data_IF_269560069964
#
_entry.id   IF_269560069964
#
_cell.length_a   1.000
_cell.length_b   1.000
_cell.length_c   1.000
_cell.angle_alpha   90.00
_cell.angle_beta   90.00
_cell.angle_gamma   90.00
#
_symmetry.space_group_name_H-M   'P 1'
#
loop_
_entity.id
_entity.type
_entity.pdbx_description
1 polymer ?
#
# COMPACT_ATOMS: atom_id res chain seq x y z
N UNK A 1 -3.17 11.07 35.70
CA UNK A 1 -5.09 11.24 34.95
C UNK A 1 -5.69 10.02 34.51
N UNK A 2 -6.79 9.95 34.65
CA UNK A 2 -8.08 8.95 34.46
C UNK A 2 -8.55 9.49 33.35
N UNK A 3 -8.76 8.59 32.41
CA UNK A 3 -9.40 9.12 30.97
C UNK A 3 -10.40 7.65 30.38
N UNK A 4 -11.79 8.42 30.58
CA UNK A 4 -12.67 7.15 30.38
C UNK A 4 -13.06 6.81 28.67
N UNK A 5 -13.54 5.17 28.45
CA UNK A 5 -13.88 5.03 27.11
C UNK A 5 -14.61 6.14 26.58
N UNK A 6 -13.77 6.58 25.02
CA UNK A 6 -14.46 7.74 24.48
C UNK A 6 -13.97 8.77 24.79
N UNK A 7 -12.87 9.24 25.68
CA UNK A 7 -13.02 10.54 26.02
C UNK A 7 -11.63 10.68 25.04
N UNK A 8 -11.38 12.08 24.37
CA UNK A 8 -10.26 12.48 24.22
C UNK A 8 -9.15 13.21 25.02
N UNK A 9 -7.88 12.81 24.83
CA UNK A 9 -7.43 13.59 25.85
C UNK A 9 -6.25 14.86 25.16
N UNK A 10 -6.26 14.50 24.17
CA UNK A 10 -6.49 15.86 22.73
C UNK A 10 -6.80 15.66 21.50
N UNK A 11 -6.82 17.08 20.98
CA UNK A 11 -6.74 17.10 19.72
C UNK A 11 -5.60 17.50 18.76
N UNK A 12 -5.57 16.81 17.32
CA UNK A 12 -4.76 16.87 16.42
C UNK A 12 -4.71 18.57 16.45
N UNK A 13 -3.28 19.54 16.58
CA UNK A 13 -3.43 20.96 16.49
C UNK A 13 -3.07 21.69 17.81
N UNK A 14 -3.98 20.67 19.07
CA UNK A 14 -3.41 21.02 20.36
C UNK A 14 -2.08 21.73 20.45
N UNK A 15 -2.12 22.55 21.68
CA UNK A 15 -0.53 23.35 22.16
C UNK A 15 -0.64 22.62 23.63
N UNK A 16 -0.81 21.21 24.09
CA UNK A 16 -0.55 21.21 25.08
C UNK A 16 0.53 20.80 26.02
N UNK A 17 1.86 21.06 25.34
CA UNK A 17 2.98 21.29 25.99
C UNK A 17 3.42 20.36 27.26
N UNK A 18 2.76 18.87 27.04
CA UNK A 18 3.01 17.93 27.69
C UNK A 18 3.42 16.81 26.74
N UNK A 19 4.22 15.63 28.16
CA UNK A 19 4.55 14.53 27.63
C UNK A 19 3.74 13.48 28.25
N UNK A 20 3.47 12.28 27.81
CA UNK A 20 2.33 11.65 28.48
C UNK A 20 2.55 10.13 28.26
N UNK A 21 2.78 9.00 29.21
CA UNK A 21 2.98 7.96 29.81
C UNK A 21 1.84 7.18 30.00
N UNK A 22 1.39 6.03 29.12
CA UNK A 22 0.08 5.05 29.53
C UNK A 22 0.19 4.10 30.47
N UNK A 23 -0.24 3.75 31.50
CA UNK A 23 -0.23 3.06 33.04
C UNK A 23 -0.47 2.50 32.60
N UNK A 24 -2.05 2.36 32.24
CA UNK A 24 -3.16 1.08 31.65
C UNK A 24 -4.05 1.40 31.07
N UNK A 25 -4.52 0.69 30.37
CA UNK A 25 -5.39 0.87 29.54
C UNK A 25 -4.61 1.06 27.83
N UNK A 26 -5.73 1.41 27.12
CA UNK A 26 -5.58 1.36 25.30
C UNK A 26 -6.21 2.64 25.11
N UNK A 27 -5.14 3.55 24.56
CA UNK A 27 -5.53 4.78 23.28
C UNK A 27 -5.41 4.55 22.23
N UNK A 28 -5.95 5.40 21.13
CA UNK A 28 -5.92 5.46 19.57
C UNK A 28 -5.96 6.95 19.14
N UNK A 29 -4.23 7.15 18.89
CA UNK A 29 -3.79 8.15 17.84
C UNK A 29 -4.54 8.52 16.29
N UNK A 30 -5.13 9.17 16.24
CA UNK A 30 -5.68 9.45 14.73
C UNK A 30 -5.24 10.86 14.01
N UNK A 31 -4.68 11.03 13.00
CA UNK A 31 -4.54 12.15 12.43
C UNK A 31 -5.34 11.92 11.28
N UNK A 32 -5.73 13.15 10.58
CA UNK A 32 -6.26 12.91 8.91
C UNK A 32 -5.15 13.83 8.33
N UNK A 33 -4.36 12.88 7.36
CA UNK A 33 -3.76 13.44 6.56
C UNK A 33 -5.04 13.91 5.15
N UNK A 34 -4.43 15.02 4.54
CA UNK A 34 -5.15 15.35 3.29
C UNK A 34 -4.77 14.71 1.82
N UNK A 35 -3.20 14.20 2.10
CA UNK A 35 -2.54 13.39 1.05
C UNK A 35 -2.44 11.58 1.00
N UNK A 36 -2.22 11.62 2.47
CA UNK A 36 -2.08 10.28 2.95
C UNK A 36 -3.36 9.52 4.02
N UNK A 37 -4.25 10.36 3.99
CA UNK A 37 -5.42 9.47 4.83
C UNK A 37 -5.52 9.13 5.78
N UNK A 38 -6.00 8.61 6.72
CA UNK A 38 -6.29 8.73 8.32
C UNK A 38 -5.17 7.77 8.88
N UNK A 39 -4.15 7.91 9.73
CA UNK A 39 -3.02 7.53 9.98
C UNK A 39 -3.62 6.78 11.18
N UNK A 40 -3.55 6.07 12.35
CA UNK A 40 -3.74 5.27 13.25
C UNK A 40 -2.52 4.82 13.98
N UNK A 41 -2.68 5.19 15.36
CA UNK A 41 -1.48 4.91 16.07
C UNK A 41 -2.19 4.16 17.36
N UNK A 42 -1.74 3.31 17.97
CA UNK A 42 -2.19 2.70 19.11
C UNK A 42 -1.11 2.76 20.41
N UNK A 43 -1.67 3.28 21.51
CA UNK A 43 -0.42 3.29 22.79
C UNK A 43 -1.63 2.43 23.97
N UNK A 44 -0.83 1.13 23.85
CA UNK A 44 -1.14 0.85 25.17
C UNK A 44 0.03 0.69 26.64
N UNK A 45 0.15 0.07 27.64
CA UNK A 45 0.97 0.50 28.91
C UNK A 45 2.13 0.09 28.52
N UNK A 46 3.17 1.76 29.27
CA UNK A 46 4.42 1.73 28.73
C UNK A 46 4.75 2.69 27.51
N UNK A 47 3.34 3.14 26.54
CA UNK A 47 3.80 3.30 25.85
C UNK A 47 4.36 5.11 25.74
N UNK A 48 4.93 6.20 25.36
CA UNK A 48 4.85 7.45 25.65
C UNK A 48 4.65 8.10 24.49
N UNK A 49 4.47 9.01 24.05
CA UNK A 49 3.94 10.80 23.20
C UNK A 49 4.03 12.05 23.96
N UNK A 50 3.62 12.86 23.12
CA UNK A 50 3.92 14.26 23.27
C UNK A 50 5.05 14.96 22.90
N UNK A 51 6.43 14.09 23.32
CA UNK A 51 7.87 14.35 23.49
C UNK A 51 7.80 15.94 22.80
N UNK A 52 7.49 15.84 20.94
CA UNK A 52 7.55 16.79 20.09
C UNK A 52 6.83 17.92 20.71
N UNK A 53 5.69 17.96 21.54
CA UNK A 53 4.79 19.06 22.16
C UNK A 53 5.76 19.51 23.57
N UNK A 54 6.27 18.79 24.31
CA UNK A 54 6.90 19.03 25.25
C UNK A 54 8.23 19.64 25.12
N UNK A 55 9.13 19.27 24.27
CA UNK A 55 10.48 19.43 23.83
C UNK A 55 10.69 20.64 22.84
N UNK A 56 10.09 20.17 21.31
CA UNK A 56 9.85 20.96 20.39
C UNK A 56 8.88 22.58 20.45
N UNK A 57 7.82 22.08 21.16
CA UNK A 57 7.15 23.10 21.43
C UNK A 57 5.89 22.68 20.45
N UNK A 58 5.81 21.69 19.37
CA UNK A 58 5.10 21.39 18.15
C UNK A 58 3.60 21.32 18.59
N UNK A 59 2.45 21.45 17.71
CA UNK A 59 1.44 20.85 18.05
C UNK A 59 1.19 19.70 18.34
N UNK A 60 0.19 19.04 18.51
CA UNK A 60 0.08 17.82 18.92
C UNK A 60 0.06 17.28 17.30
N UNK A 61 0.48 16.21 17.11
CA UNK A 61 0.01 15.65 16.11
C UNK A 61 -1.03 14.65 15.33
N UNK A 62 -2.00 14.40 16.23
CA UNK A 62 -2.47 13.39 16.60
C UNK A 62 -3.88 13.75 16.99
N UNK A 63 -5.08 13.46 17.05
CA UNK A 63 -5.89 13.30 18.02
C UNK A 63 -6.30 11.79 18.75
N UNK A 64 -5.95 12.27 19.89
CA UNK A 64 -5.65 10.48 20.79
C UNK A 64 -6.62 10.67 22.05
N UNK A 65 -7.86 9.55 22.12
CA UNK A 65 -8.29 9.49 22.33
C UNK A 65 -8.54 7.62 22.95
N UNK A 66 -9.40 7.44 24.24
CA UNK A 66 -9.17 6.16 25.01
C UNK A 66 -10.69 5.45 24.11
N UNK A 67 -9.75 4.15 24.15
CA UNK A 67 -10.80 2.97 23.20
C UNK A 67 -11.36 1.99 25.06
N UNK A 68 -10.37 2.25 26.08
CA UNK A 68 -10.91 1.67 27.29
C UNK A 68 -10.55 2.67 28.33
N UNK A 69 -10.78 2.87 29.55
CA UNK A 69 -10.62 2.80 30.29
C UNK A 69 -9.31 3.15 30.74
N UNK A 70 -8.58 4.29 30.89
CA UNK A 70 -6.83 4.35 30.84
C UNK A 70 -6.53 5.69 32.45
N UNK A 71 -5.41 4.56 32.39
CA UNK A 71 -4.81 5.68 33.53
C UNK A 71 -3.38 6.12 32.76
N UNK A 72 -3.10 7.41 33.08
CA UNK A 72 -1.94 8.22 32.18
C UNK A 72 -1.31 9.58 33.02
N UNK A 73 -0.01 9.13 33.71
CA UNK A 73 0.86 10.38 34.08
C UNK A 73 1.38 11.22 32.87
N UNK A 74 1.16 12.07 33.59
CA UNK A 74 0.98 13.69 32.21
C UNK A 74 2.37 14.25 33.34
N UNK A 75 3.56 15.00 32.26
CA UNK A 75 4.63 14.97 32.72
C UNK A 75 4.51 17.16 31.83
N UNK A 76 4.22 17.62 32.46
CA UNK A 76 4.20 19.07 32.18
C UNK A 76 5.47 20.02 31.57
N UNK A 77 5.22 20.98 30.92
CA UNK A 77 6.49 21.23 30.41
C UNK A 77 7.26 21.96 31.44
N UNK A 78 6.26 22.53 32.51
CA UNK A 78 7.01 23.07 33.94
C UNK A 78 7.69 22.45 34.40
N UNK A 79 7.50 21.50 34.92
CA UNK A 79 8.57 19.98 35.09
C UNK A 79 9.51 19.34 34.95
N UNK A 80 9.35 19.92 33.27
CA UNK A 80 10.75 19.71 32.54
C UNK A 80 11.66 21.18 32.51
N UNK A 81 10.96 22.36 32.60
CA UNK A 81 11.71 23.26 32.50
C UNK A 81 12.26 23.89 34.12
N UNK A 82 11.89 23.12 34.87
CA UNK A 82 12.44 23.11 36.62
C UNK A 82 13.57 22.01 36.48
N UNK A 83 13.39 20.86 35.51
CA UNK A 83 14.79 20.42 35.69
C UNK A 83 15.57 20.88 34.90
N UNK A 84 15.37 21.38 33.46
CA UNK A 84 16.20 21.95 32.92
C UNK A 84 17.35 23.84 33.59
N UNK A 85 16.59 24.05 34.57
CA UNK A 85 17.08 25.29 35.13
C UNK A 85 18.64 25.24 35.87
N UNK A 86 18.85 23.57 35.81
CA UNK A 86 20.09 23.54 36.40
C UNK A 86 20.93 22.85 35.57
N UNK A 87 20.83 22.56 33.98
CA UNK A 87 21.60 21.94 32.96
C UNK A 87 22.03 23.06 31.95
N UNK A 88 22.62 22.83 31.16
CA UNK A 88 23.42 23.64 30.57
C UNK A 88 22.49 24.07 29.56
N UNK A 89 22.77 25.34 29.07
CA UNK A 89 21.75 25.97 27.91
C UNK A 89 21.00 25.33 26.62
N UNK A 90 22.79 24.69 26.12
CA UNK A 90 22.90 23.97 24.86
C UNK A 90 22.13 22.73 24.49
N UNK A 91 21.80 22.14 26.00
CA UNK A 91 21.36 20.80 26.29
C UNK A 91 19.73 20.19 25.90
N UNK A 92 19.30 21.85 25.99
CA UNK A 92 17.77 21.47 25.23
C UNK A 92 17.92 21.52 23.85
N UNK A 93 18.32 22.58 23.37
CA UNK A 93 18.75 22.42 21.45
C UNK A 93 19.07 20.78 21.34
N UNK A 94 19.89 20.27 22.07
CA UNK A 94 20.27 19.02 22.15
C UNK A 94 19.02 18.00 21.56
N UNK A 95 18.34 18.16 22.93
CA UNK A 95 17.28 17.55 22.89
C UNK A 95 16.37 17.67 21.63
N UNK A 96 16.17 18.83 21.48
CA UNK A 96 14.92 19.37 20.39
C UNK A 96 15.39 18.60 19.03
N UNK A 97 16.79 18.88 18.35
CA UNK A 97 17.12 18.32 17.59
C UNK A 97 16.84 16.39 17.27
N UNK A 98 17.76 15.98 18.22
CA UNK A 98 16.95 14.65 18.90
C UNK A 98 15.94 13.59 18.59
N UNK A 99 15.44 14.70 19.37
CA UNK A 99 13.52 14.57 19.01
C UNK A 99 13.06 14.80 18.28
N UNK A 100 13.14 15.70 17.43
CA UNK A 100 12.97 15.88 15.58
C UNK A 100 13.89 14.90 15.09
N UNK A 101 14.47 14.66 14.49
CA UNK A 101 15.55 13.61 13.91
C UNK A 101 14.91 12.24 14.46
N UNK A 102 14.47 11.72 15.74
CA UNK A 102 13.91 10.45 16.08
C UNK A 102 12.55 10.00 15.04
N UNK A 103 11.77 11.34 15.31
CA UNK A 103 10.34 11.20 14.70
C UNK A 103 10.40 11.09 13.58
N UNK A 104 11.83 11.78 12.81
CA UNK A 104 11.40 11.51 10.90
C UNK A 104 11.79 10.35 10.88
N UNK A 105 13.09 9.89 11.70
CA UNK A 105 13.66 8.26 11.49
C UNK A 105 12.31 7.03 11.92
N UNK A 106 11.61 7.10 12.94
CA UNK A 106 10.88 6.77 13.46
C UNK A 106 9.50 6.51 11.97
N UNK A 107 9.18 7.81 11.40
CA UNK A 107 8.26 7.96 10.45
C UNK A 107 8.70 6.99 9.38
N UNK A 108 10.08 7.62 9.10
CA UNK A 108 10.77 6.64 7.51
C UNK A 108 11.09 5.31 7.57
N UNK A 109 11.06 5.18 8.81
CA UNK A 109 10.97 3.43 9.22
C UNK A 109 9.75 2.62 9.01
N UNK A 110 8.80 3.02 9.59
CA UNK A 110 7.20 3.25 9.31
C UNK A 110 6.88 2.91 8.26
N UNK A 111 7.07 3.68 7.25
CA UNK A 111 7.11 3.79 6.11
C UNK A 111 7.77 3.12 5.04
N UNK A 112 8.93 2.30 5.32
CA UNK A 112 10.05 1.66 5.08
C UNK A 112 9.39 -0.21 5.76
N UNK A 113 8.93 0.03 6.33
CA UNK A 113 7.87 -1.20 7.14
C UNK A 113 7.05 -1.53 6.51
N UNK A 114 6.08 -0.91 6.26
CA UNK A 114 5.27 -0.81 5.07
C UNK A 114 5.32 -1.29 3.53
N UNK A 115 6.40 -0.90 2.73
CA UNK A 115 6.89 -1.32 1.50
C UNK A 115 7.54 -2.61 1.57
N UNK A 116 8.48 -3.11 2.38
CA UNK A 116 9.14 -4.33 2.56
C UNK A 116 8.31 -5.44 3.21
N UNK A 117 6.96 -5.11 3.70
CA UNK A 117 6.48 -5.70 4.10
C UNK A 117 5.26 -6.27 3.21
N UNK A 118 4.70 -5.56 2.19
CA UNK A 118 3.64 -5.75 1.27
C UNK A 118 3.65 -6.92 0.29
N UNK A 119 5.17 -7.35 -0.20
CA UNK A 119 5.03 -8.28 -0.78
C UNK A 119 4.94 -9.67 -0.10
N UNK A 120 4.89 -9.42 1.26
CA UNK A 120 4.73 -10.52 2.12
C UNK A 120 3.36 -11.03 2.94
N UNK A 121 2.45 -10.01 2.14
CA UNK A 121 0.79 -9.45 2.41
C UNK A 121 0.59 -10.21 1.19
N UNK A 122 1.23 -9.97 0.03
CA UNK A 122 0.78 -10.38 -1.29
C UNK A 122 0.86 -11.71 -1.68
N UNK A 123 2.10 -12.46 -0.85
CA UNK A 123 2.51 -13.66 -0.98
C UNK A 123 1.49 -14.56 0.08
N UNK A 124 0.96 -14.37 0.87
CA UNK A 124 -0.11 -14.87 1.63
C UNK A 124 -1.09 -15.31 1.09
N UNK A 125 -2.12 -13.53 0.95
CA UNK A 125 -3.13 -13.67 -0.20
C UNK A 125 -2.67 -14.62 -1.50
N UNK A 126 -2.14 -14.61 -1.58
CA UNK A 126 -1.65 -15.67 -3.00
C UNK A 126 -1.85 -17.10 -2.53
N UNK A 127 -2.20 -17.46 -1.58
CA UNK A 127 -2.09 -18.80 -0.95
C UNK A 127 -3.16 -19.47 -0.85
N UNK A 128 -3.64 -18.61 0.47
CA UNK A 128 -5.11 -18.51 1.00
C UNK A 128 -6.26 -18.85 0.07
N UNK A 129 -7.35 -19.67 0.68
CA UNK A 129 -8.35 -19.42 -0.44
C UNK A 129 -9.59 -18.03 -0.92
N UNK A 130 -9.83 -17.48 -1.69
CA UNK A 130 -10.45 -16.70 -2.15
C UNK A 130 -11.64 -16.03 -1.25
N UNK A 131 -12.00 -17.10 -0.31
CA UNK A 131 -13.62 -16.67 -0.01
C UNK A 131 -13.31 -16.32 1.87
N UNK A 132 -13.66 -14.93 2.35
CA UNK A 132 -14.25 -14.66 3.73
C UNK A 132 -13.18 -15.24 4.36
N UNK A 133 -11.56 -14.72 4.45
CA UNK A 133 -11.03 -15.25 5.48
C UNK A 133 -10.63 -14.14 6.87
N UNK A 134 -10.72 -14.81 8.56
CA UNK A 134 -10.83 -14.13 9.13
C UNK A 134 -9.49 -12.90 8.98
N UNK A 135 -9.79 -11.97 9.36
CA UNK A 135 -8.84 -10.95 9.53
C UNK A 135 -7.69 -10.83 10.77
N UNK A 136 -8.34 -10.98 11.98
CA UNK A 136 -7.46 -11.21 13.00
C UNK A 136 -6.68 -12.42 12.57
N UNK A 137 -7.17 -13.91 11.96
CA UNK A 137 -6.09 -14.83 12.09
C UNK A 137 -5.10 -13.97 10.66
N UNK A 138 -5.39 -13.73 9.84
CA UNK A 138 -4.59 -12.95 9.15
C UNK A 138 -3.71 -12.40 9.19
N UNK A 139 -3.90 -11.05 10.49
CA UNK A 139 -2.88 -10.11 10.85
C UNK A 139 -2.02 -10.88 11.79
N UNK A 140 -2.42 -12.22 12.23
CA UNK A 140 -1.63 -13.12 13.52
C UNK A 140 -0.80 -13.61 12.42
N UNK A 141 -1.43 -14.13 11.37
CA UNK A 141 -0.14 -15.20 10.25
C UNK A 141 0.72 -13.75 9.60
N UNK A 142 0.39 -12.76 9.25
CA UNK A 142 1.46 -11.56 8.97
C UNK A 142 2.57 -11.09 10.28
N UNK A 143 1.45 -11.26 11.34
CA UNK A 143 2.51 -10.79 12.60
C UNK A 143 3.80 -11.12 13.02
N UNK A 144 3.36 -12.59 12.46
CA UNK A 144 4.48 -13.89 12.53
C UNK A 144 5.70 -13.78 11.61
N UNK A 145 5.26 -12.99 9.88
CA UNK A 145 6.23 -13.47 9.14
C UNK A 145 6.60 -11.99 8.81
N UNK A 146 6.23 -10.75 9.51
CA UNK A 146 6.97 -8.91 9.60
C UNK A 146 6.63 -8.47 10.14
N UNK A 147 7.54 -7.33 10.38
CA UNK A 147 7.23 -6.62 12.02
C UNK A 147 6.13 -5.28 11.84
N UNK A 148 5.06 -5.77 10.85
CA UNK A 148 4.13 -5.18 10.45
C UNK A 148 3.15 -5.11 11.28
N UNK A 149 2.50 -4.12 12.24
CA UNK A 149 0.98 -4.14 13.41
C UNK A 149 0.09 -4.64 12.54
N UNK A 150 -0.90 -4.87 13.29
CA UNK A 150 -2.56 -5.63 12.81
C UNK A 150 -2.83 -4.14 12.03
N UNK A 151 -2.74 -2.81 12.91
CA UNK A 151 -3.18 -1.56 11.97
C UNK A 151 -2.68 -1.25 10.15
N UNK A 152 -0.90 -1.71 10.59
CA UNK A 152 -0.22 -1.62 9.43
C UNK A 152 -1.26 -2.53 8.61
N UNK A 153 -1.43 -3.88 9.03
CA UNK A 153 -1.69 -4.79 7.58
C UNK A 153 -2.96 -4.57 6.89
N UNK A 154 -3.99 -3.19 7.87
CA UNK A 154 -5.03 -3.18 7.74
C UNK A 154 -4.91 -1.98 6.94
N UNK A 155 -4.16 -1.19 6.99
CA UNK A 155 -3.58 0.05 6.21
C UNK A 155 -3.82 -0.63 4.60
N UNK A 156 -2.38 -1.82 4.35
CA UNK A 156 -2.11 -2.36 3.06
C UNK A 156 -3.59 -3.12 2.50
N UNK A 157 -4.74 -3.49 3.45
CA UNK A 157 -5.49 -4.13 3.07
C UNK A 157 -6.50 -2.79 2.22
N UNK A 158 -6.58 -2.10 3.13
CA UNK A 158 -7.46 -0.67 2.26
C UNK A 158 -6.77 0.05 0.93
N UNK A 159 -5.67 -0.44 0.87
CA UNK A 159 -4.40 -0.04 0.07
C UNK A 159 -5.11 -1.13 -1.54
N UNK A 160 -4.88 -2.03 -1.33
CA UNK A 160 -5.60 -3.13 -1.95
C UNK A 160 -7.17 -3.28 -2.54
N UNK A 161 -7.80 -3.04 -1.43
CA UNK A 161 -9.15 -2.79 -1.76
C UNK A 161 -9.53 -1.56 -2.86
N UNK A 162 -8.59 -0.61 -2.72
CA UNK A 162 -8.56 0.64 -3.83
C UNK A 162 -8.32 0.09 -5.02
N UNK A 163 -7.56 -0.90 -4.86
CA UNK A 163 -7.29 -1.31 -6.54
C UNK A 163 -8.52 -2.76 -6.83
N UNK A 164 -9.09 -3.17 -6.11
CA UNK A 164 -10.33 -3.95 -6.30
C UNK A 164 -9.51 -5.50 -6.25
N UNK A 165 -8.61 -5.48 -5.47
CA UNK A 165 -7.63 -6.90 -5.55
C UNK A 165 -8.24 -7.82 -4.39
N UNK A 166 -9.04 -6.91 -3.01
CA UNK A 166 -9.13 -7.49 -2.04
C UNK A 166 -10.57 -6.79 -1.45
N UNK A 167 -11.54 -7.54 -0.87
CA UNK A 167 -12.96 -6.83 -0.73
C UNK A 167 -12.30 -7.41 0.99
N UNK A 168 -12.63 -5.95 2.22
CA UNK A 168 -13.10 -5.96 3.35
C UNK A 168 -13.99 -5.98 3.78
N UNK A 169 -14.47 -6.78 4.70
CA UNK A 169 -16.10 -6.40 5.43
C UNK A 169 -15.19 -6.43 6.83
N UNK A 170 -16.33 -6.49 7.94
CA UNK A 170 -16.15 -6.03 9.26
C UNK A 170 -14.77 -6.82 9.96
N UNK A 171 -15.09 -8.44 9.42
CA UNK A 171 -14.02 -8.97 10.18
C UNK A 171 -13.31 -10.41 9.08
N UNK A 172 -13.94 -10.28 8.07
CA UNK A 172 -13.71 -10.75 6.81
C UNK A 172 -12.71 -10.14 5.73
N UNK A 173 -11.64 -10.70 4.83
CA UNK A 173 -11.12 -10.40 4.03
C UNK A 173 -11.30 -11.50 2.53
N UNK A 174 -11.83 -10.54 1.81
CA UNK A 174 -12.33 -11.52 0.42
C UNK A 174 -11.36 -11.67 -0.76
N UNK A 175 -10.77 -12.14 -1.44
CA UNK A 175 -9.88 -11.78 -2.46
C UNK A 175 -10.26 -11.58 -3.82
N UNK A 176 -10.27 -10.85 -4.65
CA UNK A 176 -11.35 -10.51 -5.87
C UNK A 176 -10.47 -11.03 -6.79
N UNK A 177 -9.43 -10.81 -6.86
CA UNK A 177 -8.37 -11.01 -8.03
C UNK A 177 -7.46 -12.17 -7.79
N UNK A 178 -6.86 -13.54 -7.31
CA UNK A 178 -6.10 -13.70 -7.17
C UNK A 178 -4.94 -14.07 -8.45
N UNK A 179 -5.09 -14.55 -9.45
CA UNK A 179 -3.96 -14.44 -10.33
C UNK A 179 -3.25 -12.89 -10.33
N UNK A 180 -4.13 -11.75 -10.21
CA UNK A 180 -3.52 -10.17 -10.39
C UNK A 180 -2.40 -9.97 -9.14
N UNK A 181 -2.98 -10.53 -7.99
CA UNK A 181 -2.25 -10.10 -6.61
C UNK A 181 -0.59 -11.30 -7.29
N UNK A 182 -1.14 -12.63 -7.69
CA UNK A 182 0.25 -13.50 -7.88
C UNK A 182 1.34 -12.71 -9.14
N UNK A 183 0.40 -11.90 -9.56
CA UNK A 183 2.14 -11.44 -10.87
C UNK A 183 2.42 -10.00 -10.67
N UNK A 184 1.52 -9.44 -9.54
CA UNK A 184 2.03 -8.09 -8.51
C UNK A 184 2.95 -8.79 -7.51
N UNK A 185 2.86 -9.52 -6.88
CA UNK A 185 3.64 -10.13 -5.73
C UNK A 185 5.30 -10.95 -6.63
N UNK A 186 5.12 -11.24 -7.90
CA UNK A 186 5.96 -11.56 -8.96
C UNK A 186 7.39 -10.41 -9.20
N UNK A 187 6.20 -9.74 -9.51
CA UNK A 187 7.02 -8.17 -10.10
C UNK A 187 7.35 -7.00 -8.89
N UNK A 188 7.09 -7.72 -7.92
CA UNK A 188 7.45 -6.89 -6.63
C UNK A 188 8.92 -7.65 -6.65
N UNK A 189 8.55 -9.12 -6.24
CA UNK A 189 9.64 -9.92 -6.05
C UNK A 189 10.72 -9.39 -6.76
N UNK A 190 10.64 -9.61 -8.25
CA UNK A 190 11.60 -9.29 -9.46
C UNK A 190 12.20 -8.46 -8.61
N UNK A 191 11.81 -7.18 -8.51
CA UNK A 191 12.44 -5.70 -8.63
C UNK A 191 13.55 -5.91 -7.04
N UNK A 192 12.73 -6.55 -6.08
CA UNK A 192 13.74 -6.87 -5.22
C UNK A 192 15.05 -7.36 -4.92
N UNK A 193 14.85 -8.60 -5.71
CA UNK A 193 16.28 -9.32 -6.15
C UNK A 193 16.84 -8.95 -7.70
N UNK A 194 16.57 -8.52 -8.69
CA UNK A 194 17.33 -8.12 -9.64
C UNK A 194 17.72 -6.80 -9.73
N UNK A 195 17.24 -5.72 -8.80
CA UNK A 195 16.93 -4.20 -9.17
C UNK A 195 16.35 -3.36 -10.64
N UNK A 196 15.51 -4.11 -11.33
CA UNK A 196 15.25 -3.90 -12.22
C UNK A 196 13.83 -4.25 -12.92
N UNK A 197 13.22 -3.72 -13.73
CA UNK A 197 12.00 -3.88 -13.72
C UNK A 197 11.31 -5.24 -14.68
N UNK A 198 10.95 -5.53 -13.74
CA UNK A 198 10.10 -7.12 -13.71
C UNK A 198 9.45 -7.30 -15.72
N UNK A 199 9.71 -8.68 -16.01
CA UNK A 199 8.95 -9.10 -17.29
C UNK A 199 7.66 -8.76 -17.40
N UNK A 200 6.91 -8.72 -16.40
CA UNK A 200 5.53 -8.40 -16.47
C UNK A 200 4.99 -7.08 -16.48
N UNK A 201 5.84 -6.03 -16.50
CA UNK A 201 5.68 -4.66 -17.10
C UNK A 201 6.41 -4.67 -17.92
N UNK A 202 4.99 -4.23 -18.72
CA UNK A 202 4.60 -4.16 -20.35
C UNK A 202 5.32 -2.41 -20.65
N UNK A 203 6.01 -2.54 -21.77
CA UNK A 203 6.42 -1.18 -22.38
C UNK A 203 5.30 -0.38 -22.81
N UNK A 204 5.17 0.85 -23.14
CA UNK A 204 4.32 1.26 -24.00
C UNK A 204 3.36 0.85 -24.78
N UNK A 205 4.38 0.53 -25.89
CA UNK A 205 3.86 0.16 -27.17
C UNK A 205 3.35 -1.46 -26.92
N UNK A 206 3.70 -2.42 -26.46
CA UNK A 206 3.13 -3.13 -25.88
C UNK A 206 2.07 -3.15 -25.13
N UNK A 207 1.51 -2.33 -24.42
CA UNK A 207 0.61 -1.89 -23.22
C UNK A 207 -0.26 -1.63 -24.70
N UNK A 208 -0.33 -0.77 -25.65
CA UNK A 208 -1.38 0.20 -26.38
C UNK A 208 -1.81 -1.23 -27.40
N UNK A 209 -0.64 -2.09 -28.09
CA UNK A 209 -0.82 -3.31 -28.85
C UNK A 209 -2.09 -4.00 -28.20
N UNK A 210 -1.74 -4.62 -27.36
CA UNK A 210 -2.36 -5.10 -26.19
C UNK A 210 -3.45 -4.75 -25.99
N UNK A 211 -4.03 -3.54 -25.77
CA UNK A 211 -5.33 -2.80 -26.07
C UNK A 211 -6.49 -2.90 -26.38
N UNK A 212 -5.27 -2.86 -28.10
CA UNK A 212 -6.36 -2.90 -29.06
C UNK A 212 -6.73 -4.32 -29.18
N UNK A 213 -5.82 -4.96 -29.10
CA UNK A 213 -5.73 -6.81 -29.11
C UNK A 213 -7.60 -7.04 -28.43
N UNK A 214 -7.04 -6.69 -26.98
CA UNK A 214 -8.52 -7.10 -26.24
C UNK A 214 -9.84 -6.03 -26.77
N UNK A 215 -9.63 -4.82 -27.61
CA UNK A 215 -10.54 -4.45 -27.99
C UNK A 215 -11.31 -4.91 -29.32
N UNK A 216 -10.10 -5.39 -30.55
CA UNK A 216 -10.45 -6.26 -30.99
C UNK A 216 -11.18 -7.40 -30.92
N UNK A 217 -10.72 -8.25 -29.76
CA UNK A 217 -11.05 -9.63 -29.33
C UNK A 217 -12.68 -9.27 -28.61
N UNK A 218 -13.02 -8.08 -27.92
CA UNK A 218 -14.56 -8.17 -27.68
C UNK A 218 -15.44 -7.81 -28.56
N UNK A 219 -14.70 -7.20 -29.89
CA UNK A 219 -15.67 -6.64 -31.37
C UNK A 219 -15.93 -7.57 -31.98
N UNK A 220 -14.77 -8.66 -32.44
CA UNK A 220 -15.03 -9.81 -33.66
C UNK A 220 -13.88 -11.07 -32.98
N UNK A 221 -13.70 -11.38 -31.89
CA UNK A 221 -12.91 -12.23 -31.27
C UNK A 221 -13.43 -13.51 -31.41
N UNK A 222 -12.96 -14.23 -32.07
CA UNK A 222 -13.05 -15.74 -32.26
C UNK A 222 -12.56 -16.66 -31.47
N UNK A 223 -13.35 -17.40 -30.13
CA UNK A 223 -13.07 -18.38 -28.99
C UNK A 223 -12.63 -19.56 -29.79
N UNK A 224 -11.50 -19.62 -29.24
CA UNK A 224 -10.83 -21.04 -29.60
C UNK A 224 -11.10 -22.38 -28.45
N UNK A 225 -11.31 -23.81 -29.16
CA UNK A 225 -11.65 -24.87 -28.36
C UNK A 225 -10.63 -24.42 -26.73
N UNK A 226 -9.16 -23.89 -26.92
CA UNK A 226 -8.38 -23.97 -26.03
C UNK A 226 -8.27 -22.85 -24.61
N UNK A 227 -10.05 -22.08 -24.69
CA UNK A 227 -10.07 -20.85 -23.93
C UNK A 227 -9.38 -19.59 -24.38
N UNK A 228 -8.29 -19.90 -25.63
CA UNK A 228 -7.83 -18.89 -26.67
C UNK A 228 -9.02 -18.24 -26.77
N UNK A 229 -8.41 -16.49 -27.33
CA UNK A 229 -9.39 -15.48 -28.38
C UNK A 229 -8.51 -15.09 -29.22
N UNK A 230 -9.18 -15.98 -30.21
CA UNK A 230 -8.04 -14.99 -31.79
C UNK A 230 -8.92 -14.21 -32.51
N UNK A 231 -7.93 -13.20 -33.19
CA UNK A 231 -8.10 -11.98 -33.50
C UNK A 231 -7.53 -12.18 -35.26
N UNK A 232 -8.03 -11.06 -36.35
CA UNK A 232 -7.59 -11.14 -37.21
C UNK A 232 -6.65 -9.83 -37.21
N UNK A 233 -5.69 -10.02 -38.21
CA UNK A 233 -4.31 -8.88 -38.02
C UNK A 233 -5.19 -7.59 -38.97
N UNK A 234 -6.25 -7.48 -39.61
CA UNK A 234 -6.39 -6.72 -40.41
C UNK A 234 -7.88 -5.83 -38.81
N UNK A 235 -8.76 -6.53 -38.05
CA UNK A 235 -9.11 -5.75 -37.05
C UNK A 235 -8.17 -5.34 -36.26
N UNK A 236 -6.75 -6.14 -35.67
CA UNK A 236 -5.94 -5.73 -35.24
C UNK A 236 -5.73 -4.03 -35.75
N UNK A 237 -5.34 -3.91 -36.71
CA UNK A 237 -4.64 -3.01 -37.33
C UNK A 237 -5.62 -1.91 -36.91
N UNK A 238 -6.98 -2.23 -37.45
CA UNK A 238 -7.86 -1.12 -37.52
C UNK A 238 -7.99 -0.69 -35.95
N UNK A 239 -8.08 -1.44 -35.17
CA UNK A 239 -8.05 -0.93 -33.83
C UNK A 239 -7.03 -0.37 -33.48
N UNK A 240 -5.38 -0.78 -33.54
CA UNK A 240 -4.52 0.36 -33.33
C UNK A 240 -3.87 1.70 -33.85
N UNK A 241 -4.58 1.77 -35.11
CA UNK A 241 -5.00 2.75 -35.83
C UNK A 241 -5.69 4.24 -35.25
N UNK A 242 -7.09 3.77 -34.69
CA UNK A 242 -8.18 4.10 -33.23
C UNK A 242 -7.80 4.14 -32.12
N UNK A 243 -6.55 3.64 -31.49
CA UNK A 243 -5.99 3.83 -30.12
C UNK A 243 -5.13 4.37 -30.36
N UNK A 244 -3.96 4.37 -30.88
CA UNK A 244 -2.36 4.70 -30.72
C UNK A 244 -2.60 5.78 -32.05
N UNK A 245 -2.49 7.34 -31.19
CA UNK A 245 -2.08 8.66 -31.81
C UNK A 245 -1.09 8.27 -32.45
N UNK A 246 -0.54 8.24 -33.81
CA UNK A 246 0.70 8.20 -34.45
C UNK A 246 1.83 7.13 -34.03
N UNK A 247 1.46 6.02 -33.48
CA UNK A 247 2.24 5.13 -33.93
C UNK A 247 1.50 3.76 -34.45
N UNK A 248 2.50 3.30 -35.44
CA UNK A 248 1.83 2.30 -36.56
C UNK A 248 2.20 0.94 -35.83
N UNK A 249 1.35 -0.26 -36.11
CA UNK A 249 1.89 -1.67 -36.28
C UNK A 249 3.02 -2.14 -36.96
N UNK A 250 4.31 -2.26 -36.26
CA UNK A 250 5.35 -2.57 -37.08
C UNK A 250 5.35 -4.36 -36.67
N UNK A 251 6.11 -5.14 -37.53
CA UNK A 251 5.98 -6.11 -37.44
C UNK A 251 7.28 -7.02 -36.26
N UNK A 252 7.75 -6.09 -35.69
CA UNK A 252 8.88 -6.15 -34.86
C UNK A 252 8.32 -5.94 -33.40
N UNK A 253 7.15 -5.10 -33.53
CA UNK A 253 6.49 -5.39 -32.31
C UNK A 253 5.61 -6.37 -31.80
N UNK A 254 5.23 -6.82 -33.12
CA UNK A 254 4.28 -8.16 -32.95
C UNK A 254 5.00 -9.20 -32.41
N UNK A 255 6.61 -9.48 -33.05
CA UNK A 255 7.44 -10.37 -32.53
C UNK A 255 7.84 -10.33 -31.43
N UNK A 256 7.91 -9.26 -30.53
CA UNK A 256 8.14 -9.08 -29.76
C UNK A 256 6.75 -9.83 -28.25
N UNK A 257 5.74 -9.31 -28.70
CA UNK A 257 4.63 -10.01 -27.88
C UNK A 257 4.62 -11.26 -28.19
N UNK A 258 5.25 -12.19 -29.19
CA UNK A 258 5.12 -13.47 -29.39
C UNK A 258 6.47 -14.19 -28.81
N UNK A 259 7.58 -13.20 -28.68
CA UNK A 259 8.70 -13.74 -28.16
C UNK A 259 8.39 -13.86 -26.04
N UNK A 260 7.57 -12.96 -25.92
CA UNK A 260 7.22 -12.97 -24.94
C UNK A 260 5.59 -13.78 -24.47
N UNK A 261 5.38 -14.87 -24.85
CA UNK A 261 4.59 -15.43 -24.93
C UNK A 261 3.02 -14.84 -24.83
N UNK A 262 3.00 -13.61 -24.91
CA UNK A 262 1.78 -13.09 -24.61
C UNK A 262 0.47 -13.05 -25.73
N UNK A 263 0.95 -13.23 -27.39
CA UNK A 263 0.11 -13.40 -28.53
C UNK A 263 0.96 -14.76 -29.05
N UNK A 264 0.04 -15.75 -29.86
CA UNK A 264 0.50 -16.57 -30.39
C UNK A 264 -0.07 -16.53 -32.05
N UNK A 265 0.45 -17.06 -33.04
CA UNK A 265 -0.05 -16.65 -34.36
C UNK A 265 -0.18 -18.12 -34.87
N UNK A 266 -1.78 -17.74 -35.51
CA UNK A 266 -2.29 -18.74 -36.42
C UNK A 266 -2.24 -18.69 -37.24
N UNK A 267 -2.88 -19.81 -38.62
CA UNK A 267 -2.68 -19.84 -39.88
C UNK A 267 -3.68 -18.60 -40.08
N UNK A 268 -3.66 -18.22 -41.39
CA UNK A 268 -4.59 -16.87 -42.23
C UNK A 268 -4.30 -15.77 -41.65
N UNK A 269 -3.48 -15.49 -40.47
CA UNK A 269 -3.21 -14.00 -40.20
C UNK A 269 -4.10 -13.95 -39.33
N UNK A 270 -3.92 -14.88 -37.95
CA UNK A 270 -4.84 -14.47 -36.80
C UNK A 270 -3.72 -14.65 -35.66
N UNK A 271 -4.14 -14.02 -34.73
CA UNK A 271 -3.30 -13.70 -33.60
C UNK A 271 -4.06 -14.30 -32.73
N UNK A 272 -3.79 -15.35 -31.62
CA UNK A 272 -4.45 -15.49 -30.27
C UNK A 272 -3.98 -15.27 -29.38
N UNK A 273 -4.84 -14.98 -28.13
CA UNK A 273 -4.07 -15.04 -26.31
C UNK A 273 -4.68 -15.53 -25.43
N UNK A 274 -4.50 -15.97 -24.39
CA UNK A 274 -5.53 -16.14 -23.39
C UNK A 274 -5.97 -14.54 -22.48
N UNK A 275 -7.04 -14.24 -22.97
CA UNK A 275 -8.08 -13.15 -22.28
C UNK A 275 -7.61 -12.70 -20.96
N UNK A 276 -7.65 -13.30 -20.60
CA UNK A 276 -7.69 -12.99 -18.96
C UNK A 276 -6.55 -12.97 -18.21
N UNK A 277 -5.41 -13.54 -18.76
CA UNK A 277 -3.92 -13.05 -18.74
C UNK A 277 -4.09 -11.83 -18.75
N UNK A 278 -3.88 -11.52 -20.47
CA UNK A 278 -3.70 -10.11 -21.16
C UNK A 278 -4.67 -8.68 -19.94
N UNK A 279 -6.08 -9.21 -19.46
CA UNK A 279 -6.03 -8.19 -18.44
C UNK A 279 -5.90 -8.06 -17.68
N UNK A 280 -5.17 -9.03 -16.96
CA UNK A 280 -4.36 -8.98 -15.52
C UNK A 280 -3.26 -8.53 -15.69
N UNK A 281 -2.72 -8.40 -16.75
CA UNK A 281 -1.09 -7.80 -16.99
C UNK A 281 -2.06 -6.45 -17.60
N UNK A 282 -2.70 -5.92 -18.36
CA UNK A 282 -3.10 -4.36 -18.80
C UNK A 282 -3.53 -3.69 -17.02
N UNK A 283 -4.02 -4.39 -16.19
CA UNK A 283 -4.34 -4.21 -14.86
C UNK A 283 -3.07 -3.81 -14.26
N UNK A 284 -2.06 -4.50 -13.99
CA UNK A 284 -0.79 -4.59 -13.24
C UNK A 284 -0.39 -3.68 -13.66
N UNK A 285 0.14 -2.61 -14.93
CA UNK A 285 0.47 -1.94 -15.38
C UNK A 285 -0.23 -0.55 -15.39
N UNK A 286 -1.72 -0.80 -14.37
CA UNK A 286 -2.36 0.52 -14.07
C UNK A 286 -1.94 0.63 -12.99
N UNK A 287 -2.05 -0.68 -12.22
CA UNK A 287 -1.88 -0.45 -10.65
C UNK A 287 -0.27 0.02 -10.25
N UNK A 288 0.28 -0.54 -10.82
CA UNK A 288 1.80 -0.75 -10.25
C UNK A 288 2.44 0.84 -9.91
N UNK A 289 2.96 1.59 -11.19
CA UNK A 289 2.55 2.71 -10.80
C UNK A 289 2.19 3.93 -9.76
N UNK A 290 0.64 3.17 -9.52
CA UNK A 290 0.00 3.74 -8.37
C UNK A 290 0.65 3.15 -6.68
N UNK A 291 0.56 2.50 -7.07
CA UNK A 291 0.91 1.47 -5.97
C UNK A 291 2.35 2.24 -5.14
N UNK A 292 3.41 3.02 -5.90
CA UNK A 292 4.33 3.14 -5.58
C UNK A 292 3.83 4.61 -4.97
N UNK A 293 3.22 5.33 -5.29
CA UNK A 293 2.92 6.64 -4.85
C UNK A 293 1.79 6.36 -3.40
N UNK A 294 1.07 5.64 -3.21
CA UNK A 294 0.23 5.31 -2.19
C UNK A 294 1.18 4.48 -0.95
N UNK A 295 2.14 4.01 -1.65
CA UNK A 295 3.15 3.13 0.00
C UNK A 295 3.77 4.32 0.16
N UNK A 296 4.19 5.53 0.14
CA UNK A 296 5.09 6.97 -0.03
C UNK A 296 4.45 7.79 0.82
#
# INVERSE_FOLDING_TARGET
>A
MILREGENLCLQGDLTHSFYIVKSGALTATSKDEQNGTQVLNFGPGSTFGELSLIAGEPMEYTVHAEEDCEIEVVPQSTLHDTMKEQPIWLKSILAFLTQRNHIAQENKRKSDLITTFPSLLFVLSRVPAKDISLVALQDEIAQFSKLSALGTYKLLIILQDFKLVRLQSESVSVENKPLIKILYETLRHRAIYKSTSPNILSLTDQAILTAFVKAACDKGELQSDGLVAVNLNDLIEQTKRTMHGMSLTPRNLETLLQKQLLKELPKEKYCANFDKLLNLLELNRIYPLLDKKLL
#
